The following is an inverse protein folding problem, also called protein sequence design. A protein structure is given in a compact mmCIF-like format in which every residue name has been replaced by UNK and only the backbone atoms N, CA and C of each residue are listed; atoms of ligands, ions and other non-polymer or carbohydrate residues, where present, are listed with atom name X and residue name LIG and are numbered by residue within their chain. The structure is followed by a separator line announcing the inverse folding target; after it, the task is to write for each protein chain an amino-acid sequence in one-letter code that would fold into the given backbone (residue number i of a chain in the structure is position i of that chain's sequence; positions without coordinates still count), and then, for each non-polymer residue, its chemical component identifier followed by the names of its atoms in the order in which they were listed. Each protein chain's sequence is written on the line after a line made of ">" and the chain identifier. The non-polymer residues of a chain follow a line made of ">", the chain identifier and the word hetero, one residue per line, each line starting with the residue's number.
data_IF_919312039218
#
_entry.id   IF_919312039218
#
_cell.length_a   1.000
_cell.length_b   1.000
_cell.length_c   1.000
_cell.angle_alpha   90.00
_cell.angle_beta   90.00
_cell.angle_gamma   90.00
#
_symmetry.space_group_name_H-M   'P 1'
#
loop_
_entity.id
_entity.type
_entity.pdbx_description
1 polymer ?
#
# COMPACT_ATOMS: atom_id res chain seq x y z
N UNK A 1 59.29 -7.17 30.96
CA UNK A 1 59.79 -6.17 31.64
C UNK A 1 60.63 -5.37 30.20
N UNK A 2 59.67 -3.96 30.00
CA UNK A 2 59.70 -3.47 28.79
C UNK A 2 58.30 -3.66 27.92
N UNK A 3 56.60 -3.09 28.14
CA UNK A 3 56.61 -1.16 27.58
C UNK A 3 56.66 -1.34 26.20
N UNK A 4 55.53 -1.07 25.51
CA UNK A 4 55.54 -0.36 24.17
C UNK A 4 54.15 -1.05 23.56
N UNK A 5 52.73 -0.68 23.84
CA UNK A 5 52.24 0.89 23.02
C UNK A 5 51.99 0.51 21.90
N UNK A 6 50.87 0.35 21.32
CA UNK A 6 50.16 1.03 20.52
C UNK A 6 49.30 0.62 19.84
N UNK A 7 47.75 1.47 19.52
CA UNK A 7 46.88 1.64 19.04
C UNK A 7 45.63 0.13 18.71
N UNK A 8 44.63 -0.09 19.40
CA UNK A 8 43.13 -0.39 19.29
C UNK A 8 42.46 1.26 18.51
N UNK A 9 42.13 0.57 17.84
CA UNK A 9 40.86 1.17 16.59
C UNK A 9 39.86 0.56 16.53
N UNK A 10 38.96 0.76 17.44
CA UNK A 10 37.04 0.14 17.16
C UNK A 10 36.74 1.24 18.51
N UNK A 11 36.49 2.65 18.10
CA UNK A 11 35.55 3.59 18.68
C UNK A 11 33.80 3.56 18.19
N UNK A 12 33.13 2.64 18.75
CA UNK A 12 31.57 2.79 18.74
C UNK A 12 31.41 3.72 19.77
N UNK A 13 30.60 4.29 19.80
CA UNK A 13 29.75 5.16 20.46
C UNK A 13 30.22 6.19 21.23
N UNK A 14 29.37 7.47 21.02
CA UNK A 14 29.59 8.96 21.72
C UNK A 14 28.90 9.90 20.64
N UNK A 15 27.45 10.48 20.90
CA UNK A 15 27.18 10.82 22.00
C UNK A 15 25.34 11.10 21.47
N UNK A 16 24.64 10.56 22.09
CA UNK A 16 23.44 11.22 22.44
C UNK A 16 23.42 12.39 23.71
N UNK A 17 24.01 13.93 23.70
CA UNK A 17 23.91 14.69 24.55
C UNK A 17 23.06 16.01 24.15
N UNK A 18 21.91 16.26 24.44
CA UNK A 18 20.87 16.77 24.54
C UNK A 18 21.50 18.71 23.95
N UNK A 19 21.15 19.50 23.02
CA UNK A 19 21.22 20.96 23.06
C UNK A 19 21.04 21.47 23.80
N UNK A 20 20.26 21.40 25.30
CA UNK A 20 19.61 22.04 26.06
C UNK A 20 20.21 22.55 27.08
N UNK A 21 21.67 22.93 27.21
CA UNK A 21 22.39 23.69 27.89
C UNK A 21 23.07 24.63 27.45
N UNK A 22 22.91 25.45 26.79
CA UNK A 22 23.34 26.77 26.22
C UNK A 22 22.20 28.32 26.63
N UNK A 23 20.78 27.50 27.16
CA UNK A 23 20.15 28.50 27.26
C UNK A 23 20.14 29.76 28.33
N UNK A 24 21.12 28.76 29.50
CA UNK A 24 21.35 29.11 30.64
C UNK A 24 22.18 31.09 30.84
N UNK A 25 22.80 31.52 29.92
CA UNK A 25 23.45 32.38 29.95
C UNK A 25 23.23 34.06 29.43
N UNK A 26 21.90 33.98 28.75
CA UNK A 26 21.95 35.22 28.08
C UNK A 26 20.46 35.58 28.43
N UNK A 27 19.93 35.74 29.61
CA UNK A 27 18.76 36.50 30.15
C UNK A 27 18.10 37.31 29.01
N UNK A 28 17.20 37.29 28.38
CA UNK A 28 16.44 37.92 27.81
C UNK A 28 15.25 37.32 27.53
N UNK A 29 13.59 37.94 27.76
CA UNK A 29 12.77 36.93 27.67
C UNK A 29 11.90 37.23 26.80
N UNK A 30 11.24 35.76 26.21
CA UNK A 30 9.89 35.75 25.79
C UNK A 30 8.97 34.61 25.78
N UNK A 31 8.09 34.55 26.62
CA UNK A 31 7.01 33.86 26.91
C UNK A 31 5.87 34.30 25.46
N UNK A 32 5.37 33.07 25.08
CA UNK A 32 4.38 33.62 23.80
C UNK A 32 5.28 32.95 22.36
N UNK A 33 6.00 31.94 22.47
CA UNK A 33 6.04 30.76 21.22
C UNK A 33 5.15 29.84 21.09
N UNK A 34 4.02 30.14 20.79
CA UNK A 34 3.54 29.01 20.74
C UNK A 34 4.38 28.51 19.29
N UNK A 35 4.52 26.71 20.19
CA UNK A 35 5.34 26.12 18.71
C UNK A 35 4.68 25.92 17.52
N UNK A 36 5.19 26.58 16.57
CA UNK A 36 4.57 26.33 15.35
C UNK A 36 4.67 24.76 15.45
N UNK A 37 3.80 24.72 14.76
CA UNK A 37 3.42 23.02 14.40
C UNK A 37 4.41 22.73 13.13
N UNK A 38 5.14 21.58 12.79
CA UNK A 38 5.34 21.46 11.30
C UNK A 38 4.49 21.28 9.97
N UNK A 39 4.34 22.63 9.38
CA UNK A 39 3.04 22.67 8.44
C UNK A 39 4.16 21.18 7.26
N UNK A 40 3.18 20.52 7.31
CA UNK A 40 3.54 19.34 6.83
C UNK A 40 3.49 19.82 5.08
N UNK A 41 4.49 19.32 4.76
CA UNK A 41 4.82 19.76 3.14
C UNK A 41 3.74 18.70 2.50
N UNK A 42 3.24 18.92 1.25
CA UNK A 42 2.34 18.47 0.28
C UNK A 42 3.66 17.38 -0.01
N UNK A 43 4.36 17.70 -0.12
CA UNK A 43 5.35 16.11 -0.92
C UNK A 43 5.42 15.33 0.95
N UNK A 44 5.01 15.32 1.87
CA UNK A 44 4.90 14.78 2.90
C UNK A 44 3.78 13.97 3.14
N UNK A 45 2.95 14.75 2.94
CA UNK A 45 1.33 14.24 2.64
C UNK A 45 1.24 13.50 2.11
N UNK A 46 1.22 13.51 0.62
CA UNK A 46 1.42 12.58 -0.29
C UNK A 46 2.09 11.22 -0.23
N UNK A 47 3.52 11.44 0.29
CA UNK A 47 4.49 10.28 1.10
C UNK A 47 3.23 9.42 2.21
N UNK A 48 2.94 9.97 3.05
CA UNK A 48 2.38 9.73 3.95
C UNK A 48 0.75 8.63 3.40
N UNK A 49 0.38 9.27 2.80
CA UNK A 49 -0.85 9.29 2.15
C UNK A 49 -0.29 7.60 1.07
N UNK A 50 0.74 7.70 0.28
CA UNK A 50 1.51 6.42 -0.67
C UNK A 50 1.06 5.19 0.88
N UNK A 51 1.69 5.05 1.70
CA UNK A 51 1.98 4.68 2.88
C UNK A 51 0.85 3.56 3.16
N UNK A 52 0.06 4.71 3.29
CA UNK A 52 -1.43 4.29 3.83
C UNK A 52 -2.33 3.54 3.00
N UNK A 53 -1.96 3.94 1.67
CA UNK A 53 -2.40 3.17 0.35
C UNK A 53 -2.01 1.67 0.27
N UNK A 54 -0.48 1.76 0.60
CA UNK A 54 0.46 0.37 0.33
C UNK A 54 -0.78 -0.74 1.96
N UNK A 55 -0.60 -0.29 2.92
CA UNK A 55 -0.68 -0.76 3.82
C UNK A 55 -2.44 -1.22 3.51
N UNK A 56 -3.71 -0.47 2.85
CA UNK A 56 -4.69 -0.66 2.51
C UNK A 56 -5.50 -0.54 1.44
N UNK A 57 -4.74 -1.56 0.66
CA UNK A 57 -5.28 -1.20 -1.25
C UNK A 57 -6.49 -1.84 -1.45
N UNK A 58 -6.79 -2.89 -0.72
CA UNK A 58 -8.03 -3.56 -0.57
C UNK A 58 -9.13 -2.70 -0.65
N UNK A 59 -9.12 -1.79 0.02
CA UNK A 59 -10.01 -0.42 0.69
C UNK A 59 -10.84 0.37 -1.08
N UNK A 60 -9.15 0.28 -1.69
CA UNK A 60 -9.63 1.01 -2.58
C UNK A 60 -9.82 0.43 -4.12
N UNK A 61 -9.36 -0.84 -4.00
CA UNK A 61 -9.06 -1.73 -5.14
C UNK A 61 -10.57 -2.85 -5.17
N UNK A 62 -11.21 -2.56 -5.70
CA UNK A 62 -12.58 -3.47 -5.65
C UNK A 62 -13.09 -4.60 -6.43
N UNK A 63 -13.21 -5.86 -6.45
CA UNK A 63 -14.28 -6.50 -7.64
C UNK A 63 -15.87 -5.63 -7.62
N UNK A 64 -15.73 -5.24 -8.50
CA UNK A 64 -17.41 -4.79 -9.04
C UNK A 64 -18.35 -5.70 -10.07
N UNK A 65 -19.61 -5.93 -9.85
CA UNK A 65 -20.42 -6.04 -10.69
C UNK A 65 -21.10 -5.06 -11.41
N UNK A 66 -20.57 -4.99 -12.28
CA UNK A 66 -21.70 -3.96 -13.67
C UNK A 66 -22.16 -4.22 -15.17
N UNK A 67 -23.33 -3.94 -15.67
CA UNK A 67 -23.24 -4.63 -16.73
C UNK A 67 -23.02 -5.97 -16.82
N UNK A 68 -23.71 -6.96 -15.92
CA UNK A 68 -23.60 -8.54 -16.35
C UNK A 68 -21.92 -8.57 -15.98
N UNK A 69 -21.00 -8.18 -15.75
CA UNK A 69 -20.19 -8.44 -15.75
C UNK A 69 -18.95 -8.20 -14.49
N UNK A 70 -18.03 -9.08 -14.27
CA UNK A 70 -17.00 -8.76 -12.92
C UNK A 70 -16.14 -7.73 -13.84
N UNK A 71 -15.60 -6.66 -13.00
CA UNK A 71 -15.02 -5.74 -13.25
C UNK A 71 -13.86 -5.41 -12.09
N UNK A 72 -13.07 -4.60 -12.05
CA UNK A 72 -11.83 -4.25 -11.55
C UNK A 72 -12.13 -2.77 -11.39
N UNK A 73 -12.18 -2.04 -10.20
CA UNK A 73 -12.71 -0.82 -9.87
C UNK A 73 -11.10 -0.33 -9.07
N UNK A 74 -10.33 0.52 -10.23
CA UNK A 74 -9.59 1.05 -9.13
C UNK A 74 -9.54 2.48 -8.97
N UNK A 75 -10.18 3.00 -7.46
CA UNK A 75 -10.37 4.03 -6.35
C UNK A 75 -8.75 4.78 -6.45
N UNK A 76 -7.63 4.11 -6.47
CA UNK A 76 -6.29 5.14 -6.00
C UNK A 76 -5.79 5.95 -7.11
N UNK A 77 -4.54 6.63 -6.89
CA UNK A 77 -3.94 7.59 -8.01
C UNK A 77 -3.23 7.25 -8.76
N UNK A 78 -3.18 6.31 -8.46
CA UNK A 78 -1.97 5.14 -9.15
C UNK A 78 -3.12 4.46 -10.51
N UNK A 79 -2.02 3.88 -11.06
CA UNK A 79 -2.30 3.05 -12.23
C UNK A 79 -1.82 1.66 -11.28
N UNK A 80 -2.77 1.08 -11.68
CA UNK A 80 -2.33 -0.51 -11.27
C UNK A 80 -1.91 -1.50 -12.90
N UNK A 81 -0.68 -2.51 -12.44
CA UNK A 81 0.31 -3.14 -13.79
C UNK A 81 -1.04 -4.54 -14.32
N UNK A 82 -0.96 -4.98 -12.88
CA UNK A 82 -1.66 -5.79 -12.75
C UNK A 82 -2.56 -6.30 -11.52
N UNK A 83 -3.64 -7.07 -11.45
CA UNK A 83 -4.53 -7.71 -10.36
C UNK A 83 -4.52 -9.07 -10.19
N UNK A 84 -4.79 -9.97 -9.29
CA UNK A 84 -4.80 -11.09 -9.65
C UNK A 84 -5.63 -11.75 -8.79
N UNK A 85 -6.95 -11.78 -9.47
CA UNK A 85 -7.96 -12.59 -8.94
C UNK A 85 -8.41 -13.83 -8.78
N UNK A 86 -8.62 -14.56 -7.26
CA UNK A 86 -8.84 -16.04 -7.75
C UNK A 86 -11.04 -16.20 -7.89
N UNK A 87 -11.36 -16.28 -9.23
CA UNK A 87 -12.38 -16.69 -9.09
C UNK A 87 -13.37 -18.18 -9.00
N UNK A 88 -14.56 -17.99 -8.45
CA UNK A 88 -15.16 -19.50 -7.94
C UNK A 88 -16.38 -19.57 -8.17
N UNK A 89 -17.21 -20.28 -8.53
CA UNK A 89 -18.44 -20.22 -9.51
C UNK A 89 -19.16 -21.88 -9.09
N UNK A 90 -20.18 -21.85 -9.40
CA UNK A 90 -21.16 -23.23 -9.21
C UNK A 90 -21.47 -23.40 -10.78
N UNK A 91 -21.33 -24.57 -11.35
CA UNK A 91 -22.55 -25.51 -12.26
C UNK A 91 -23.10 -26.43 -12.10
N UNK A 92 -24.67 -26.42 -12.88
CA UNK A 92 -24.91 -27.85 -13.23
C UNK A 92 -23.98 -28.58 -14.13
N UNK A 93 -24.03 -29.64 -13.79
CA UNK A 93 -23.26 -30.54 -14.86
C UNK A 93 -24.14 -31.94 -14.54
N UNK A 94 -24.83 -32.24 -16.07
CA UNK A 94 -25.99 -33.79 -15.78
C UNK A 94 -26.64 -33.71 -14.00
N UNK A 95 -27.54 -32.65 -13.98
CA UNK A 95 -28.56 -32.05 -12.74
C UNK A 95 -27.52 -32.27 -11.33
N UNK A 96 -25.80 -32.40 -11.47
CA UNK A 96 -25.19 -31.97 -10.45
C UNK A 96 -24.88 -30.87 -10.40
N UNK A 97 -24.60 -30.07 -9.13
CA UNK A 97 -24.27 -28.70 -8.54
C UNK A 97 -21.98 -29.31 -8.44
N UNK A 98 -21.84 -28.63 -9.20
CA UNK A 98 -20.53 -28.69 -9.08
C UNK A 98 -19.81 -27.19 -8.82
N UNK A 99 -18.97 -26.86 -7.90
CA UNK A 99 -17.75 -26.14 -7.61
C UNK A 99 -16.49 -26.06 -8.65
N UNK A 100 -16.03 -24.75 -9.24
CA UNK A 100 -15.34 -24.54 -10.22
C UNK A 100 -14.02 -23.12 -9.49
N UNK A 101 -13.11 -23.16 -9.35
CA UNK A 101 -12.16 -22.07 -8.60
C UNK A 101 -10.77 -21.90 -10.43
N UNK A 102 -11.07 -20.29 -10.64
CA UNK A 102 -9.25 -20.39 -11.57
C UNK A 102 -9.14 -19.07 -11.11
N UNK A 103 -7.84 -18.85 -11.44
CA UNK A 103 -6.82 -17.49 -11.37
C UNK A 103 -7.40 -16.51 -13.12
N UNK A 104 -7.44 -15.43 -12.62
CA UNK A 104 -7.99 -14.41 -13.55
C UNK A 104 -6.95 -13.05 -13.67
N UNK A 105 -6.30 -12.74 -14.38
CA UNK A 105 -5.43 -11.03 -14.28
C UNK A 105 -6.26 -10.17 -15.23
N UNK A 106 -6.03 -9.15 -14.70
CA UNK A 106 -6.73 -7.98 -15.13
C UNK A 106 -5.53 -6.75 -15.20
N UNK A 107 -4.89 -5.68 -16.32
CA UNK A 107 -3.53 -5.41 -16.17
C UNK A 107 -3.83 -4.35 -16.83
N UNK A 108 -2.58 -3.01 -16.97
CA UNK A 108 -3.26 -1.81 -16.84
C UNK A 108 -4.80 -1.62 -16.68
N UNK A 109 -4.60 -0.64 -15.31
CA UNK A 109 -5.98 -0.43 -14.99
C UNK A 109 -5.45 0.84 -14.58
N UNK A 110 -6.15 1.97 -15.25
CA UNK A 110 -5.55 3.41 -14.96
C UNK A 110 -5.82 3.50 -13.60
N UNK A 111 -5.67 5.26 -13.06
CA UNK A 111 -6.23 5.29 -11.56
C UNK A 111 -7.63 5.87 -12.06
N UNK A 112 -8.25 6.20 -11.09
CA UNK A 112 -9.89 6.21 -10.75
C UNK A 112 -10.74 6.15 -11.83
N UNK A 113 -10.48 3.99 -12.07
CA UNK A 113 -10.91 4.01 -13.60
C UNK A 113 -11.63 2.65 -13.46
N UNK A 114 -11.92 1.50 -14.05
CA UNK A 114 -12.50 0.22 -14.28
C UNK A 114 -11.58 -0.55 -15.36
N UNK A 115 -11.31 -1.67 -15.01
CA UNK A 115 -10.61 -2.59 -15.65
C UNK A 115 -11.75 -2.99 -17.16
N UNK A 116 -11.26 -3.71 -18.00
CA UNK A 116 -12.21 -4.42 -18.57
C UNK A 116 -12.87 -5.55 -18.06
N UNK A 117 -14.06 -6.06 -18.47
CA UNK A 117 -14.58 -6.65 -17.84
C UNK A 117 -14.39 -8.24 -18.22
N UNK A 118 -14.35 -9.47 -17.05
CA UNK A 118 -14.50 -10.42 -17.16
C UNK A 118 -15.73 -11.00 -17.93
N UNK A 119 -15.91 -11.36 -19.06
CA UNK A 119 -17.93 -12.20 -19.83
C UNK A 119 -17.84 -13.16 -18.73
N UNK A 120 -19.29 -12.72 -18.28
CA UNK A 120 -19.76 -13.52 -17.00
C UNK A 120 -21.00 -14.25 -18.29
N UNK A 121 -20.77 -16.21 -18.16
CA UNK A 121 -21.44 -16.94 -18.91
C UNK A 121 -22.71 -16.65 -17.88
N UNK A 122 -24.11 -16.31 -17.99
CA UNK A 122 -24.69 -16.20 -17.19
C UNK A 122 -25.60 -17.58 -16.88
N UNK A 123 -24.93 -18.45 -18.34
CA UNK A 123 -26.32 -19.88 -18.29
C UNK A 123 -25.27 -20.63 -18.29
N UNK A 124 -24.02 -20.63 -17.65
CA UNK A 124 -23.48 -21.54 -17.26
C UNK A 124 -22.96 -21.60 -15.35
N UNK A 125 -22.51 -20.36 -15.02
CA UNK A 125 -22.25 -19.86 -13.84
C UNK A 125 -22.86 -19.44 -13.27
N UNK A 126 -23.09 -20.20 -12.13
CA UNK A 126 -24.16 -19.66 -10.92
C UNK A 126 -23.34 -19.34 -9.41
N UNK A 127 -23.75 -18.20 -8.51
CA UNK A 127 -22.85 -18.10 -7.14
C UNK A 127 -21.90 -17.61 -7.77
N UNK A 128 -21.15 -16.95 -8.91
CA UNK A 128 -19.73 -16.05 -8.58
C UNK A 128 -19.31 -15.52 -7.83
N UNK A 129 -18.38 -15.67 -7.53
CA UNK A 129 -17.28 -14.73 -6.54
C UNK A 129 -16.28 -14.73 -6.77
N UNK A 130 -15.64 -13.51 -6.22
CA UNK A 130 -13.96 -13.34 -7.05
C UNK A 130 -13.24 -12.67 -5.30
N UNK A 131 -12.35 -13.10 -5.23
CA UNK A 131 -11.19 -12.85 -4.64
C UNK A 131 -9.82 -12.14 -4.66
N UNK A 132 -9.50 -10.75 -4.43
CA UNK A 132 -7.78 -10.23 -4.75
C UNK A 132 -7.02 -11.05 -3.80
N UNK A 133 -6.54 -11.21 -4.77
CA UNK A 133 -4.96 -12.49 -3.94
C UNK A 133 -3.56 -11.63 -4.15
N UNK A 134 -3.82 -10.88 -5.53
CA UNK A 134 -2.35 -9.89 -5.66
C UNK A 134 -2.30 -8.75 -6.25
N UNK A 135 -2.20 -7.77 -5.82
CA UNK A 135 -1.75 -6.35 -6.70
C UNK A 135 -0.53 -5.88 -7.05
N UNK A 136 -0.06 -5.45 -8.22
CA UNK A 136 1.32 -4.97 -8.43
C UNK A 136 0.77 -3.69 -9.00
N UNK A 137 1.89 -2.26 -8.18
CA UNK A 137 1.54 -1.61 -8.73
C UNK A 137 3.20 -0.71 -8.46
N UNK A 138 4.60 -0.66 -9.34
CA UNK A 138 5.57 -0.17 -9.26
C UNK A 138 5.37 1.22 -8.38
N UNK A 139 4.94 2.65 -8.62
CA UNK A 139 4.95 3.49 -8.40
C UNK A 139 4.57 3.43 -6.67
N UNK A 140 3.73 2.99 -6.19
CA UNK A 140 3.71 2.07 -4.76
C UNK A 140 4.78 1.01 -4.46
N UNK A 141 5.64 0.57 -5.21
CA UNK A 141 6.26 -0.44 -4.18
C UNK A 141 5.30 -1.50 -4.04
N UNK A 142 4.49 -2.28 -4.95
CA UNK A 142 4.00 -3.22 -4.73
C UNK A 142 4.47 -4.40 -5.58
N UNK A 143 4.81 -5.25 -5.31
CA UNK A 143 5.75 -6.39 -6.33
C UNK A 143 5.06 -7.88 -6.45
#
# INVERSE_FOLDING_TARGET
>A
MKIGRFLFMICIVCSLTSCDEIAKKFGYVSADAIPETPTETDAQKAQKEKAKIKENIANYVKIIWQNGSYCIENNTDYTLEKVSVMTAWTQYVDYEKRGFQEPRQFTYIPAHSKSTSIEYDNIRMHDMKGQIYEIKCSALGLY
#
